data_IF_098319424088
#
_entry.id   IF_098319424088
#
_cell.length_a   1.000
_cell.length_b   1.000
_cell.length_c   1.000
_cell.angle_alpha   90.00
_cell.angle_beta   90.00
_cell.angle_gamma   90.00
#
_symmetry.space_group_name_H-M   'P 1'
#
loop_
_entity.id
_entity.type
_entity.pdbx_description
1 polymer ?
#
# COMPACT_ATOMS: atom_id res chain seq x y z
N UNK A 1 -82.35 -32.84 -5.23
CA UNK A 1 -81.55 -31.74 -6.13
C UNK A 1 -80.87 -31.32 -4.94
N UNK A 2 -79.36 -31.49 -4.58
CA UNK A 2 -78.58 -30.82 -3.44
C UNK A 2 -77.52 -30.06 -4.54
N UNK A 3 -77.44 -28.66 -4.49
CA UNK A 3 -77.18 -27.81 -5.37
C UNK A 3 -75.37 -28.27 -3.87
N UNK A 4 -74.47 -28.16 -4.41
CA UNK A 4 -72.55 -28.46 -3.76
C UNK A 4 -72.05 -27.09 -4.38
N UNK A 5 -71.69 -26.30 -3.54
CA UNK A 5 -71.13 -25.42 -3.48
C UNK A 5 -69.66 -25.58 -2.84
N UNK A 6 -68.77 -25.44 -3.95
CA UNK A 6 -67.41 -25.79 -4.20
C UNK A 6 -66.87 -24.38 -3.51
N UNK A 7 -66.32 -24.57 -2.19
CA UNK A 7 -65.45 -22.57 -2.26
C UNK A 7 -63.96 -23.35 -2.12
N UNK A 8 -63.79 -22.84 -3.19
CA UNK A 8 -62.17 -22.87 -3.50
C UNK A 8 -61.12 -22.01 -2.62
N UNK A 9 -60.50 -22.27 -1.83
CA UNK A 9 -59.26 -21.30 -1.00
C UNK A 9 -57.68 -20.95 -1.40
N UNK A 10 -58.05 -19.73 -2.55
CA UNK A 10 -57.41 -19.76 -3.46
C UNK A 10 -55.79 -18.93 -2.52
N UNK A 11 -54.59 -20.10 -2.05
CA UNK A 11 -53.60 -19.57 -1.30
C UNK A 11 -52.64 -18.48 -1.75
N UNK A 12 -53.48 -17.24 -1.37
CA UNK A 12 -51.79 -16.31 -2.24
C UNK A 12 -50.15 -16.37 -1.45
N UNK A 13 -49.35 -17.23 -2.06
CA UNK A 13 -48.26 -16.93 -1.51
C UNK A 13 -47.45 -15.75 -1.92
N UNK A 14 -47.37 -14.91 -1.18
CA UNK A 14 -46.71 -13.46 -1.09
C UNK A 14 -45.04 -14.28 -0.87
N UNK A 15 -44.41 -13.96 -2.33
CA UNK A 15 -43.10 -14.40 -2.26
C UNK A 15 -42.20 -12.78 -1.88
N UNK A 16 -41.85 -12.88 -0.33
CA UNK A 16 -41.58 -11.78 -0.28
C UNK A 16 -39.41 -11.70 -1.13
N UNK A 17 -39.50 -10.29 -2.30
CA UNK A 17 -37.94 -10.88 -2.76
C UNK A 17 -37.36 -10.12 -1.92
N UNK A 18 -36.53 -10.80 -1.04
CA UNK A 18 -35.51 -10.42 -0.39
C UNK A 18 -34.59 -9.30 -0.81
N UNK A 19 -34.23 -8.71 -1.00
CA UNK A 19 -33.50 -7.62 -1.49
C UNK A 19 -31.59 -8.19 -1.50
N UNK A 20 -31.61 -8.40 -2.71
CA UNK A 20 -29.94 -9.07 -3.14
C UNK A 20 -29.09 -8.13 -1.58
N UNK A 21 -28.64 -8.88 -1.03
CA UNK A 21 -27.30 -8.37 -0.04
C UNK A 21 -26.50 -7.75 -0.40
N UNK A 22 -26.79 -6.10 -0.92
CA UNK A 22 -25.58 -5.20 -1.58
C UNK A 22 -23.85 -5.72 -1.00
N UNK A 23 -23.37 -6.34 -1.83
CA UNK A 23 -21.67 -6.89 -1.00
C UNK A 23 -21.63 -5.76 -0.27
N UNK A 24 -20.80 -5.45 0.21
CA UNK A 24 -19.87 -4.68 1.46
C UNK A 24 -18.78 -4.62 1.04
N UNK A 25 -18.52 -3.39 -0.30
CA UNK A 25 -17.43 -2.94 -0.67
C UNK A 25 -16.56 -1.85 0.04
N UNK A 26 -15.58 -1.96 0.32
CA UNK A 26 -14.61 -1.09 0.68
C UNK A 26 -13.22 -0.42 -0.55
N UNK A 27 -13.56 0.92 -0.76
CA UNK A 27 -12.73 1.13 -1.59
C UNK A 27 -11.41 2.27 -1.22
N UNK A 28 -10.00 1.49 -1.04
CA UNK A 28 -9.23 1.31 -0.80
C UNK A 28 -8.02 2.48 -1.31
N UNK A 29 -7.79 3.69 -0.94
CA UNK A 29 -6.62 4.20 -1.33
C UNK A 29 -5.08 3.75 -0.96
N UNK A 30 -4.01 3.16 -1.72
CA UNK A 30 -2.88 2.58 -1.10
C UNK A 30 -2.07 2.83 -1.96
N UNK A 31 -0.57 3.13 -1.22
CA UNK A 31 0.36 3.17 -1.87
C UNK A 31 1.24 2.44 -2.41
N UNK A 32 1.77 2.78 -3.67
CA UNK A 32 2.00 1.77 -4.92
C UNK A 32 2.80 0.30 -4.10
N UNK A 33 3.67 0.43 -3.13
CA UNK A 33 4.35 -0.35 -2.95
C UNK A 33 3.59 -1.71 -1.96
N UNK A 34 2.48 -1.35 -1.57
CA UNK A 34 1.52 -2.50 -0.63
C UNK A 34 0.82 -3.36 -1.59
N UNK A 35 1.06 -3.42 -2.84
CA UNK A 35 0.35 -4.10 -4.18
C UNK A 35 0.65 -5.34 -3.33
N UNK A 36 2.01 -6.41 -3.31
CA UNK A 36 1.94 -7.74 -3.00
C UNK A 36 0.97 -7.64 -2.03
N UNK A 37 1.57 -6.97 -1.05
CA UNK A 37 0.59 -7.61 0.43
C UNK A 37 -0.78 -7.41 1.29
N UNK A 38 -1.56 -6.10 0.06
CA UNK A 38 -2.59 -6.08 0.12
C UNK A 38 -3.71 -6.91 -0.53
N UNK A 39 -3.09 -6.99 -1.72
CA UNK A 39 -3.83 -8.21 -2.61
C UNK A 39 -3.86 -9.36 -1.73
N UNK A 40 -3.18 -9.78 -1.48
CA UNK A 40 -3.04 -11.01 -0.36
C UNK A 40 -4.35 -10.73 1.02
N UNK A 41 -3.86 -9.76 1.73
CA UNK A 41 -4.51 -9.28 2.77
C UNK A 41 -5.95 -8.74 2.64
N UNK A 42 -6.32 -8.19 1.67
CA UNK A 42 -7.74 -8.30 0.95
C UNK A 42 -8.63 -9.43 0.89
N UNK A 43 -7.74 -10.46 -0.57
CA UNK A 43 -8.61 -11.93 -0.58
C UNK A 43 -8.49 -12.73 0.79
N UNK A 44 -7.86 -12.86 1.92
CA UNK A 44 -7.90 -13.40 3.06
C UNK A 44 -9.27 -12.71 3.89
N UNK A 45 -9.02 -11.61 3.26
CA UNK A 45 -10.10 -10.53 4.13
C UNK A 45 -11.77 -10.55 3.71
N UNK A 46 -11.85 -10.90 2.40
CA UNK A 46 -12.82 -11.14 1.79
C UNK A 46 -13.35 -12.91 2.53
N UNK A 47 -12.45 -13.31 2.15
CA UNK A 47 -12.46 -15.04 2.57
C UNK A 47 -13.50 -15.23 3.92
N UNK A 48 -12.77 -14.44 5.18
CA UNK A 48 -13.14 -14.46 6.31
C UNK A 48 -14.71 -13.34 6.83
N UNK A 49 -14.69 -12.45 5.88
CA UNK A 49 -15.77 -11.06 6.21
C UNK A 49 -17.02 -11.44 5.03
N UNK A 50 -16.70 -11.71 3.88
CA UNK A 50 -17.01 -11.69 3.02
C UNK A 50 -17.47 -9.85 2.34
N UNK A 51 -16.70 -9.59 2.53
CA UNK A 51 -16.40 -8.18 2.35
C UNK A 51 -15.83 -8.00 1.37
N UNK A 52 -16.03 -7.12 0.29
CA UNK A 52 -15.02 -6.95 -1.08
C UNK A 52 -14.20 -5.65 -0.85
N UNK A 53 -12.59 -5.43 -0.72
CA UNK A 53 -11.72 -4.85 -0.97
C UNK A 53 -11.39 -3.87 -2.59
N UNK A 54 -11.75 -2.87 -2.76
CA UNK A 54 -11.85 -2.52 -4.29
C UNK A 54 -9.91 -1.46 -3.80
N UNK A 55 -8.96 -2.44 -4.43
CA UNK A 55 -7.45 -1.23 -4.01
C UNK A 55 -7.35 -0.62 -5.28
N UNK A 56 -6.79 0.82 -4.57
CA UNK A 56 -6.42 1.51 -6.08
C UNK A 56 -5.26 1.76 -5.52
N UNK A 57 -4.08 1.94 -6.38
CA UNK A 57 -2.48 2.01 -6.51
C UNK A 57 -2.20 3.41 -6.51
N UNK A 58 -1.51 4.37 -5.84
CA UNK A 58 -0.73 5.44 -6.14
C UNK A 58 0.44 5.82 -5.60
N UNK A 59 0.22 6.99 -5.41
CA UNK A 59 1.13 7.80 -4.55
C UNK A 59 0.48 8.44 -3.23
N UNK A 60 1.42 8.49 -2.03
CA UNK A 60 0.56 8.97 -0.95
C UNK A 60 0.36 10.41 -1.23
N UNK A 61 1.00 11.26 -1.61
CA UNK A 61 0.80 12.13 -2.06
C UNK A 61 -0.59 12.82 -2.94
N UNK A 62 -0.36 11.69 -3.97
CA UNK A 62 -1.30 11.97 -5.17
C UNK A 62 -2.91 11.67 -4.15
N UNK A 63 -3.04 11.03 -3.67
CA UNK A 63 -4.20 10.16 -2.49
C UNK A 63 -4.31 11.71 -1.50
N UNK A 64 -3.38 11.65 -0.65
CA UNK A 64 -3.37 13.10 -0.07
C UNK A 64 -4.27 14.10 -0.94
N UNK A 65 -3.96 14.65 -1.79
CA UNK A 65 -4.85 15.61 -2.34
C UNK A 65 -6.30 15.48 -2.83
N UNK A 66 -6.33 14.47 -3.41
CA UNK A 66 -7.27 13.59 -3.93
C UNK A 66 -8.65 13.84 -2.84
N UNK A 67 -8.19 13.00 -1.41
CA UNK A 67 -9.18 13.50 -0.46
C UNK A 67 -9.19 14.37 0.04
N UNK A 68 -8.40 15.57 0.27
CA UNK A 68 -8.50 16.77 0.93
C UNK A 68 -9.49 17.48 -0.66
N UNK A 69 -9.63 17.11 -1.53
CA UNK A 69 -10.55 17.18 -2.57
C UNK A 69 -12.52 16.79 -2.33
N UNK A 70 -12.11 15.60 -1.95
CA UNK A 70 -13.59 15.16 -1.37
C UNK A 70 -13.62 13.39 -2.03
N UNK A 71 -12.57 13.09 -2.60
CA UNK A 71 -12.31 11.40 -3.68
C UNK A 71 -13.06 10.59 -2.58
N UNK A 72 -13.73 9.65 -3.13
CA UNK A 72 -14.64 8.82 -2.35
C UNK A 72 -13.76 7.75 -1.79
N UNK A 73 -12.58 7.29 -1.40
CA UNK A 73 -12.47 6.29 -0.84
C UNK A 73 -12.91 6.57 0.99
N UNK A 74 -12.75 4.97 1.40
CA UNK A 74 -13.01 4.48 2.42
C UNK A 74 -11.73 4.53 3.59
N UNK A 75 -10.47 4.05 3.20
CA UNK A 75 -9.55 3.91 3.56
C UNK A 75 -8.24 4.46 3.09
N UNK A 76 -7.32 5.20 3.80
CA UNK A 76 -5.88 5.19 2.88
C UNK A 76 -4.71 4.58 4.01
N UNK A 77 -4.01 4.25 3.14
CA UNK A 77 -2.56 3.39 3.08
C UNK A 77 -1.73 4.24 2.37
N UNK A 78 -0.71 5.17 3.71
CA UNK A 78 0.20 5.86 3.26
C UNK A 78 1.72 5.67 3.38
N UNK A 79 2.18 5.71 2.41
CA UNK A 79 3.98 5.37 2.49
C UNK A 79 4.39 6.69 3.40
N UNK A 80 3.92 7.48 3.88
CA UNK A 80 4.35 8.47 4.85
C UNK A 80 3.71 9.66 5.98
N UNK A 81 4.15 9.12 7.00
CA UNK A 81 3.28 9.69 8.23
C UNK A 81 2.14 10.80 8.57
N UNK A 82 3.21 11.62 7.68
CA UNK A 82 2.74 13.00 7.81
C UNK A 82 1.29 13.55 6.90
N UNK A 83 1.20 12.59 5.91
CA UNK A 83 -0.06 12.74 5.34
C UNK A 83 -1.05 12.32 5.90
N UNK A 84 -1.33 11.20 6.55
CA UNK A 84 -2.40 10.63 7.05
C UNK A 84 -2.77 11.56 9.18
N UNK A 85 -1.49 12.10 9.17
CA UNK A 85 -1.84 13.12 10.35
C UNK A 85 -2.49 14.54 9.94
N UNK A 86 -2.07 14.93 8.52
CA UNK A 86 -2.26 16.10 8.13
C UNK A 86 -3.47 16.08 7.86
N UNK A 87 -4.57 14.98 7.05
CA UNK A 87 -6.23 14.59 7.48
C UNK A 87 -6.98 14.52 8.54
N UNK A 88 -5.93 13.94 9.95
CA UNK A 88 -6.29 13.92 10.88
C UNK A 88 -6.58 14.92 11.34
N UNK A 89 -5.90 16.34 11.39
CA UNK A 89 -6.08 17.92 12.05
C UNK A 89 -6.97 18.75 11.07
N UNK A 90 -7.55 17.91 9.85
CA UNK A 90 -8.48 18.76 8.79
C UNK A 90 -9.84 18.31 9.28
N UNK A 91 -9.54 16.89 10.29
CA UNK A 91 -10.94 16.57 10.44
C UNK A 91 -11.70 15.16 9.25
N UNK A 92 -10.90 14.92 8.50
CA UNK A 92 -11.23 14.12 7.89
C UNK A 92 -10.94 12.35 7.63
N UNK A 93 -10.94 12.24 8.44
CA UNK A 93 -10.50 10.96 9.50
C UNK A 93 -11.04 10.52 10.46
N UNK A 94 -11.25 9.20 10.80
CA UNK A 94 -12.13 8.30 12.04
C UNK A 94 -11.38 8.77 13.01
N UNK A 95 -11.44 9.41 14.38
CA UNK A 95 -10.49 9.40 15.63
C UNK A 95 -10.07 8.37 16.05
N UNK A 96 -8.76 8.13 16.10
CA UNK A 96 -8.46 6.93 16.69
C UNK A 96 -7.86 5.57 15.97
N UNK A 97 -8.01 5.86 14.42
CA UNK A 97 -8.09 4.76 13.52
C UNK A 97 -6.31 5.03 12.78
N UNK A 98 -5.71 6.16 13.26
CA UNK A 98 -4.42 6.49 13.01
C UNK A 98 -3.48 4.74 13.27
N UNK A 99 -3.04 4.13 12.61
CA UNK A 99 -1.99 3.13 12.58
C UNK A 99 -0.82 2.28 12.30
N UNK A 100 0.22 2.79 12.66
CA UNK A 100 1.51 3.01 12.16
C UNK A 100 1.59 1.05 12.00
N UNK A 101 1.85 0.67 11.03
CA UNK A 101 1.60 -0.92 10.49
C UNK A 101 2.44 -1.43 10.53
N UNK A 102 4.00 -0.57 9.65
CA UNK A 102 5.14 -0.90 9.25
C UNK A 102 6.19 0.20 8.80
N UNK A 103 7.59 -0.37 8.05
CA UNK A 103 8.27 0.79 7.80
C UNK A 103 8.48 -0.12 6.47
N UNK A 104 8.74 0.68 5.64
CA UNK A 104 9.26 0.11 4.00
C UNK A 104 10.49 0.36 3.95
N UNK A 105 11.29 -0.24 2.91
CA UNK A 105 12.69 -0.39 2.56
C UNK A 105 13.34 -0.05 1.00
N UNK A 106 14.00 0.91 0.88
CA UNK A 106 14.55 0.71 -0.58
C UNK A 106 15.13 -0.19 -1.47
N UNK A 107 15.15 -0.65 -2.41
CA UNK A 107 16.42 -1.63 -2.63
C UNK A 107 16.89 -0.60 -4.37
N UNK A 108 18.05 -0.99 -4.65
CA UNK A 108 18.74 -0.92 -5.70
C UNK A 108 18.17 -2.16 -6.49
N UNK A 109 17.48 -1.92 -7.95
CA UNK A 109 16.69 -3.02 -8.49
C UNK A 109 17.16 -3.28 -10.06
N UNK A 110 17.75 -4.24 -10.45
CA UNK A 110 18.65 -4.75 -12.22
C UNK A 110 17.73 -5.63 -12.56
N UNK A 111 17.10 -5.60 -13.90
CA UNK A 111 17.19 -7.00 -14.50
C UNK A 111 17.82 -7.86 -13.95
N UNK A 112 17.34 -9.12 -14.43
CA UNK A 112 18.11 -10.38 -13.52
C UNK A 112 19.70 -10.59 -14.66
N UNK A 113 19.20 -10.33 -15.95
CA UNK A 113 20.79 -10.41 -17.12
C UNK A 113 21.31 -9.59 -16.87
N UNK A 114 21.06 -8.11 -16.01
CA UNK A 114 22.20 -6.87 -16.12
C UNK A 114 23.38 -7.46 -15.08
N UNK A 115 24.67 -6.88 -15.87
CA UNK A 115 25.57 -7.34 -15.58
C UNK A 115 26.27 -6.15 -14.27
N UNK A 116 25.38 -4.90 -14.25
CA UNK A 116 25.94 -4.18 -12.87
C UNK A 116 25.90 -4.63 -11.61
N UNK A 117 27.48 -4.38 -11.13
CA UNK A 117 27.71 -4.72 -9.83
C UNK A 117 27.39 -4.37 -8.71
N UNK A 118 26.18 -4.46 -8.33
CA UNK A 118 25.19 -3.79 -7.40
C UNK A 118 26.11 -4.05 -5.84
N UNK A 119 27.23 -4.73 -5.50
CA UNK A 119 28.49 -4.97 -4.75
C UNK A 119 29.08 -3.61 -4.17
N UNK A 120 28.80 -2.55 -5.24
CA UNK A 120 28.70 -1.07 -5.35
C UNK A 120 27.90 -0.36 -4.39
N UNK A 121 26.61 -1.16 -3.81
CA UNK A 121 25.63 0.02 -3.55
C UNK A 121 25.06 0.76 -4.31
N UNK A 122 24.90 1.87 -4.05
CA UNK A 122 24.38 3.21 -4.87
C UNK A 122 25.66 3.75 -5.75
N UNK A 123 26.89 3.46 -5.50
CA UNK A 123 27.65 3.66 -6.57
C UNK A 123 27.87 3.34 -8.15
N UNK A 124 26.56 2.60 -7.86
CA UNK A 124 27.04 1.85 -9.59
C UNK A 124 26.41 2.73 -10.71
N UNK A 125 25.75 3.26 -10.04
CA UNK A 125 24.72 4.56 -10.78
C UNK A 125 25.85 5.24 -11.25
N UNK A 126 26.65 5.49 -10.72
CA UNK A 126 27.75 6.09 -11.53
C UNK A 126 28.99 5.45 -12.70
N UNK A 127 28.04 4.01 -12.94
CA UNK A 127 28.27 3.18 -14.15
C UNK A 127 28.48 3.65 -15.56
N UNK A 128 29.49 4.07 -16.24
CA UNK A 128 29.05 4.49 -17.53
C UNK A 128 27.95 3.59 -18.30
N UNK A 129 28.04 2.73 -18.27
CA UNK A 129 26.52 1.61 -18.35
C UNK A 129 24.97 1.78 -18.04
N UNK A 130 25.21 2.87 -17.30
CA UNK A 130 24.06 2.98 -16.45
C UNK A 130 23.72 4.67 -17.44
N UNK A 131 22.68 4.13 -18.14
CA UNK A 131 21.97 5.36 -18.89
C UNK A 131 20.76 6.20 -17.98
N UNK A 132 19.97 5.43 -18.04
CA UNK A 132 18.58 5.35 -17.08
C UNK A 132 18.37 5.01 -15.74
N UNK A 133 18.24 5.77 -14.49
CA UNK A 133 17.69 5.56 -13.13
C UNK A 133 15.97 5.81 -12.78
N UNK A 134 15.36 4.28 -12.80
CA UNK A 134 13.91 4.66 -12.21
C UNK A 134 14.05 4.98 -10.87
N UNK A 135 13.14 6.43 -10.81
CA UNK A 135 12.59 6.41 -9.38
C UNK A 135 11.31 6.80 -9.20
N UNK A 136 10.45 6.73 -8.25
CA UNK A 136 9.17 7.38 -8.04
C UNK A 136 9.22 9.02 -8.00
N UNK A 137 8.19 9.77 -8.87
CA UNK A 137 8.35 11.03 -8.60
C UNK A 137 8.53 11.92 -7.38
N UNK A 138 9.64 12.36 -6.86
CA UNK A 138 10.20 12.79 -5.69
C UNK A 138 8.99 14.17 -4.68
N UNK A 139 8.67 14.66 -5.69
CA UNK A 139 7.25 15.79 -5.38
C UNK A 139 6.25 15.22 -4.73
N UNK A 140 5.88 13.96 -4.88
CA UNK A 140 4.67 13.42 -4.35
C UNK A 140 4.97 11.53 -3.80
N UNK A 141 5.77 11.41 -3.92
CA UNK A 141 5.87 9.61 -3.82
C UNK A 141 7.24 9.79 -2.52
N UNK A 142 6.89 9.28 -1.24
CA UNK A 142 7.67 8.99 -0.24
C UNK A 142 8.96 7.74 -0.80
N UNK A 143 8.95 7.39 -1.53
CA UNK A 143 9.95 6.29 -1.74
C UNK A 143 10.75 6.73 -3.16
N UNK A 144 10.22 8.11 -3.79
CA UNK A 144 11.01 8.89 -4.77
C UNK A 144 11.93 9.65 -3.56
N UNK A 145 11.34 10.09 -2.83
CA UNK A 145 12.05 11.45 -2.04
C UNK A 145 13.17 10.51 -1.29
N UNK A 146 12.95 9.52 -0.87
CA UNK A 146 13.48 8.54 -0.23
C UNK A 146 14.82 8.05 -0.61
N UNK A 147 14.75 7.87 -2.11
CA UNK A 147 15.69 7.69 -3.07
C UNK A 147 16.31 8.92 -3.49
N UNK A 148 16.30 10.09 -3.30
CA UNK A 148 16.93 10.87 -3.44
C UNK A 148 17.76 11.17 -2.45
N UNK A 149 17.26 11.30 -1.02
CA UNK A 149 17.74 11.07 0.07
C UNK A 149 19.12 10.58 0.30
N UNK A 150 18.92 9.13 -0.32
CA UNK A 150 19.73 7.96 -0.06
C UNK A 150 20.93 8.14 -1.19
N UNK A 151 20.55 8.98 -2.41
CA UNK A 151 21.92 9.53 -3.32
C UNK A 151 22.22 11.18 -2.82
N UNK A 152 21.43 11.66 -2.14
CA UNK A 152 22.42 12.96 -1.52
C UNK A 152 23.18 12.50 -0.32
N UNK A 153 22.50 11.56 0.72
CA UNK A 153 23.93 10.80 1.44
C UNK A 153 25.15 10.54 0.75
N UNK A 154 24.88 9.63 -0.30
CA UNK A 154 26.48 9.25 -0.77
C UNK A 154 26.76 10.27 -1.61
N UNK A 155 26.39 11.44 -1.58
CA UNK A 155 26.73 12.18 -2.50
C UNK A 155 27.14 12.36 -3.83
N UNK A 156 26.42 11.53 -4.56
CA UNK A 156 26.15 11.65 -5.41
C UNK A 156 24.72 11.89 -6.78
N UNK A 157 24.18 12.14 -6.13
CA UNK A 157 22.88 12.91 -6.88
C UNK A 157 23.04 13.74 -7.88
N UNK A 158 24.09 14.80 -7.74
CA UNK A 158 24.28 16.00 -8.51
C UNK A 158 24.84 15.40 -10.21
N UNK A 159 25.43 14.23 -9.73
CA UNK A 159 26.59 13.39 -10.66
C UNK A 159 25.33 12.90 -11.50
N UNK A 160 23.89 12.04 -10.86
CA UNK A 160 23.10 11.10 -11.44
C UNK A 160 21.46 11.69 -11.89
N UNK A 161 21.71 13.24 -11.28
CA UNK A 161 20.66 13.52 -11.50
C UNK A 161 20.03 13.74 -13.39
N UNK A 162 20.84 13.90 -13.48
CA UNK A 162 20.38 13.72 -15.51
C UNK A 162 19.87 12.26 -15.80
N UNK A 163 20.52 11.43 -15.14
CA UNK A 163 19.97 9.97 -15.92
C UNK A 163 18.47 9.69 -15.31
N UNK A 164 17.71 10.39 -13.95
CA UNK A 164 16.71 10.05 -13.31
C UNK A 164 15.32 9.83 -14.59
N UNK A 165 14.66 9.19 -14.17
CA UNK A 165 13.44 8.86 -14.91
C UNK A 165 12.51 8.58 -14.16
N UNK A 166 11.11 9.42 -13.94
CA UNK A 166 10.33 9.61 -13.16
C UNK A 166 9.08 8.56 -13.08
N UNK A 167 8.54 7.83 -12.56
CA UNK A 167 7.31 6.92 -12.60
C UNK A 167 6.12 7.73 -11.06
N UNK A 168 5.33 8.05 -11.80
CA UNK A 168 4.33 8.56 -10.90
C UNK A 168 4.20 8.00 -9.44
N UNK A 169 4.46 6.85 -9.25
CA UNK A 169 4.44 5.78 -8.59
C UNK A 169 5.30 5.06 -8.48
N UNK A 170 6.08 4.37 -7.31
CA UNK A 170 6.81 3.51 -6.69
C UNK A 170 6.52 1.98 -7.71
N UNK A 171 5.50 2.03 -8.32
CA UNK A 171 5.34 0.58 -8.47
C UNK A 171 5.28 0.65 -10.57
N UNK A 172 5.26 2.24 -10.46
CA UNK A 172 5.74 2.56 -12.20
C UNK A 172 7.18 2.65 -11.92
N UNK A 173 7.95 3.26 -11.27
CA UNK A 173 9.18 3.40 -11.47
C UNK A 173 9.86 1.41 -11.41
N UNK A 174 9.32 0.77 -10.57
CA UNK A 174 9.80 -0.77 -11.00
C UNK A 174 9.62 -1.59 -12.15
N UNK A 175 8.68 -1.09 -12.30
CA UNK A 175 8.33 -1.63 -14.22
C UNK A 175 8.82 -0.82 -15.01
N UNK A 176 9.79 0.28 -15.26
CA UNK A 176 10.44 0.88 -15.94
C UNK A 176 11.93 -0.08 -16.08
N UNK A 177 12.22 -0.65 -15.09
CA UNK A 177 13.26 -1.92 -15.05
C UNK A 177 12.73 -2.66 -15.36
N UNK A 178 11.87 -3.73 -14.81
CA UNK A 178 11.74 -4.87 -15.66
C UNK A 178 11.12 -4.87 -16.78
N UNK A 179 10.68 -3.34 -18.01
CA UNK A 179 10.29 -3.46 -19.47
C UNK A 179 11.90 -3.24 -20.14
N UNK A 180 12.95 -2.91 -18.94
CA UNK A 180 14.30 -2.61 -19.80
C UNK A 180 14.05 -1.21 -20.07
N UNK A 181 13.58 -0.20 -19.77
CA UNK A 181 13.07 0.91 -19.75
C UNK A 181 13.87 1.94 -19.47
N UNK A 182 14.36 1.46 -17.76
CA UNK A 182 15.51 1.83 -17.32
C UNK A 182 16.43 0.94 -16.63
N UNK A 183 18.02 1.10 -16.71
CA UNK A 183 18.70 0.04 -16.57
C UNK A 183 18.60 -0.25 -15.31
N UNK A 184 18.24 0.63 -14.22
CA UNK A 184 18.66 0.27 -12.66
C UNK A 184 17.23 1.27 -12.23
N UNK A 185 16.83 0.63 -10.85
CA UNK A 185 16.00 1.42 -10.56
C UNK A 185 16.18 2.00 -8.37
N UNK A 186 15.71 2.70 -7.89
CA UNK A 186 15.82 2.48 -6.61
C UNK A 186 14.03 2.87 -6.61
N UNK A 187 13.77 1.14 -5.94
CA UNK A 187 12.64 1.00 -5.60
C UNK A 187 12.26 0.17 -4.52
N UNK A 188 10.78 -0.18 -3.86
CA UNK A 188 10.63 -0.61 -2.75
C UNK A 188 11.07 -2.17 -2.60
N UNK A 189 11.32 -2.55 -1.44
CA UNK A 189 12.16 -4.44 -1.34
C UNK A 189 10.71 -4.85 -1.70
N UNK A 190 9.74 -4.46 -1.43
CA UNK A 190 8.19 -5.41 -1.32
C UNK A 190 7.73 -5.91 -3.34
N UNK A 191 8.31 -4.89 -3.79
CA UNK A 191 8.28 -5.06 -5.21
C UNK A 191 9.56 -5.56 -5.91
N UNK A 192 10.65 -5.96 -5.36
CA UNK A 192 11.58 -6.58 -5.91
C UNK A 192 11.80 -7.97 -5.18
N UNK A 193 10.95 -7.97 -3.87
CA UNK A 193 10.52 -9.40 -3.21
C UNK A 193 9.58 -9.82 -4.85
N UNK A 194 8.33 -9.53 -4.96
CA UNK A 194 7.57 -9.87 -5.58
C UNK A 194 8.20 -9.83 -7.24
N UNK A 195 9.08 -9.27 -7.70
CA UNK A 195 9.07 -9.95 -9.06
C UNK A 195 9.81 -10.99 -9.18
N UNK A 196 10.68 -11.42 -8.11
CA UNK A 196 11.11 -12.73 -8.10
C UNK A 196 12.47 -12.92 -9.08
N UNK A 197 12.63 -14.25 -9.49
CA UNK A 197 13.55 -13.68 -10.38
C UNK A 197 13.94 -13.54 -11.56
N UNK A 198 13.02 -12.46 -12.00
CA UNK A 198 13.41 -11.49 -12.84
C UNK A 198 13.98 -10.32 -12.61
N UNK A 199 14.73 -10.12 -11.71
CA UNK A 199 15.15 -9.17 -11.35
C UNK A 199 16.48 -9.39 -10.37
N UNK A 200 17.60 -9.26 -9.95
CA UNK A 200 18.20 -8.93 -8.58
C UNK A 200 18.33 -7.37 -8.24
N UNK A 201 18.78 -7.68 -6.45
CA UNK A 201 18.63 -6.14 -5.97
C UNK A 201 19.35 -6.22 -4.85
N UNK A 202 19.68 -5.19 -4.48
CA UNK A 202 20.75 -5.40 -3.01
C UNK A 202 19.88 -4.21 -2.02
N UNK A 203 19.64 -3.85 -1.05
CA UNK A 203 18.84 -3.21 -0.08
C UNK A 203 19.94 -1.94 0.15
N UNK A 204 19.36 -0.66 -0.25
CA UNK A 204 20.16 0.62 0.55
C UNK A 204 20.33 0.77 2.05
N UNK A 205 20.92 1.19 2.61
CA UNK A 205 21.37 0.98 3.97
C UNK A 205 19.97 2.05 4.80
N UNK A 206 19.37 1.48 5.70
CA UNK A 206 18.34 2.52 6.62
C UNK A 206 18.83 3.46 6.88
N UNK A 207 20.39 3.77 7.38
CA UNK A 207 20.93 4.83 7.81
C UNK A 207 20.37 6.23 6.58
N UNK A 208 20.75 5.96 5.48
CA UNK A 208 20.80 6.83 4.07
C UNK A 208 19.33 7.40 3.93
N UNK A 209 18.40 7.44 4.79
CA UNK A 209 17.21 8.03 3.95
C UNK A 209 16.14 8.07 5.16
N UNK A 210 15.50 9.04 5.40
CA UNK A 210 14.91 8.60 6.58
C UNK A 210 13.56 7.78 6.45
N UNK A 211 12.97 7.43 7.85
CA UNK A 211 11.97 6.04 7.58
C UNK A 211 11.15 6.24 7.02
N UNK A 212 10.71 5.40 6.69
CA UNK A 212 9.62 5.24 5.13
C UNK A 212 8.16 4.81 6.30
N UNK A 213 7.69 5.86 7.39
CA UNK A 213 6.35 4.89 8.08
C UNK A 213 5.46 4.63 7.03
N UNK A 214 4.75 3.38 6.99
CA UNK A 214 3.85 3.07 6.55
C UNK A 214 2.37 3.07 7.26
N UNK A 215 1.47 3.93 7.41
CA UNK A 215 0.70 4.30 8.00
C UNK A 215 -0.80 4.38 6.99
N UNK A 216 -1.83 3.59 7.89
CA UNK A 216 -3.41 3.59 7.61
C UNK A 216 -3.96 4.37 8.29
N UNK A 217 -5.24 4.99 7.94
CA UNK A 217 -6.41 5.50 8.48
C UNK A 217 -8.12 5.37 7.78
N UNK A 218 -8.98 5.05 9.08
CA UNK A 218 -10.32 5.29 7.94
C UNK A 218 -10.87 6.73 7.81
N UNK A 219 -11.28 7.29 6.75
CA UNK A 219 -11.91 7.80 6.09
C UNK A 219 -13.09 8.50 6.63
N UNK A 220 -13.40 9.53 7.49
CA UNK A 220 -14.47 9.84 7.61
C UNK A 220 -15.77 9.90 6.48
N UNK A 221 -15.62 10.30 5.35
CA UNK A 221 -16.88 10.31 4.31
C UNK A 221 -16.91 8.74 3.74
N UNK A 222 -16.16 7.97 4.55
CA UNK A 222 -16.41 6.41 4.26
C UNK A 222 -17.94 6.07 4.63
N UNK A 223 -19.14 5.47 3.54
CA UNK A 223 -20.22 5.52 4.12
C UNK A 223 -20.18 3.72 4.34
N UNK A 224 -18.92 3.09 4.80
CA UNK A 224 -18.91 1.90 4.76
C UNK A 224 -17.92 1.67 6.17
N UNK A 225 -18.57 2.51 7.31
CA UNK A 225 -17.97 2.50 8.67
C UNK A 225 -17.58 1.08 9.36
N UNK A 226 -18.76 0.14 9.63
CA UNK A 226 -18.86 -0.96 10.13
C UNK A 226 -17.36 -2.23 9.62
N UNK A 227 -17.59 -1.99 8.35
CA UNK A 227 -16.81 -2.56 7.56
C UNK A 227 -15.23 -2.43 7.67
N UNK A 228 -15.10 -0.94 7.34
CA UNK A 228 -14.06 -0.33 7.70
C UNK A 228 -13.36 -0.58 9.03
N UNK A 229 -14.34 -0.74 10.23
CA UNK A 229 -13.95 -1.01 11.80
C UNK A 229 -13.73 -2.32 11.31
N UNK A 230 -13.69 -3.18 11.04
CA UNK A 230 -13.92 -4.35 10.76
C UNK A 230 -12.63 -4.80 9.62
N UNK A 231 -12.19 -3.87 8.95
CA UNK A 231 -10.53 -4.10 7.88
C UNK A 231 -9.86 -3.77 9.26
N UNK A 232 -9.73 -2.75 9.92
CA UNK A 232 -9.22 -1.68 10.54
C UNK A 232 -8.49 -3.10 11.68
N UNK A 233 -9.66 -3.29 12.49
CA UNK A 233 -8.94 -4.50 13.25
C UNK A 233 -8.58 -5.93 12.60
N UNK A 234 -8.56 -6.16 11.44
CA UNK A 234 -8.09 -7.43 10.92
C UNK A 234 -6.45 -6.94 10.58
N UNK A 235 -6.54 -5.83 10.10
CA UNK A 235 -5.33 -5.42 9.67
C UNK A 235 -4.22 -5.59 10.74
N UNK A 236 -4.53 -5.44 12.36
CA UNK A 236 -4.04 -5.53 13.57
C UNK A 236 -3.51 -7.17 13.94
N UNK A 237 -3.87 -8.42 13.35
CA UNK A 237 -3.78 -9.57 13.45
C UNK A 237 -2.59 -9.74 13.06
N UNK A 238 -1.47 -11.22 13.76
CA UNK A 238 -0.99 -11.81 13.50
C UNK A 238 -0.60 -12.27 12.83
N UNK A 239 -1.49 -12.53 11.53
CA UNK A 239 -1.48 -13.18 10.46
C UNK A 239 -1.18 -11.73 9.78
N UNK A 240 -1.50 -10.45 9.55
CA UNK A 240 -1.25 -9.66 8.94
C UNK A 240 0.29 -8.81 9.24
N UNK A 241 0.19 -9.22 10.08
CA UNK A 241 2.28 -8.85 10.63
C UNK A 241 3.06 -9.80 9.56
N UNK A 242 2.71 -11.16 9.70
CA UNK A 242 3.55 -11.94 9.22
C UNK A 242 3.07 -11.99 7.25
N UNK A 243 2.27 -11.43 6.78
CA UNK A 243 2.26 -11.06 5.67
C UNK A 243 2.90 -9.78 5.31
N UNK A 244 2.82 -8.82 5.96
CA UNK A 244 3.87 -7.67 5.99
C UNK A 244 5.18 -8.23 6.07
N UNK A 245 5.45 -8.64 6.86
CA UNK A 245 7.26 -9.29 7.04
C UNK A 245 7.53 -9.58 5.90
N UNK A 246 6.81 -10.77 5.25
CA UNK A 246 7.09 -11.55 4.31
C UNK A 246 7.57 -11.20 2.80
N UNK A 247 7.17 -9.78 2.92
CA UNK A 247 7.20 -8.71 1.91
C UNK A 247 7.97 -7.61 1.98
N UNK A 248 8.51 -8.17 2.89
CA UNK A 248 10.22 -7.36 3.05
C UNK A 248 9.81 -6.13 4.00
N UNK A 249 8.79 -5.84 4.76
CA UNK A 249 8.02 -4.62 5.60
C UNK A 249 8.65 -5.01 6.70
N UNK A 250 9.25 -3.85 7.61
CA UNK A 250 9.34 -3.91 9.35
C UNK A 250 8.24 -3.51 9.78
N UNK A 251 7.58 -4.30 10.13
CA UNK A 251 6.77 -4.52 11.23
C UNK A 251 7.12 -3.88 12.71
N UNK A 252 6.72 -2.78 13.08
CA UNK A 252 7.36 -2.61 14.70
C UNK A 252 7.01 -3.34 15.76
N UNK A 253 7.92 -3.70 16.58
CA UNK A 253 7.32 -4.59 17.81
C UNK A 253 6.31 -3.98 18.59
N UNK A 254 4.96 -4.48 18.54
CA UNK A 254 4.10 -3.51 19.51
C UNK A 254 4.43 -3.86 20.85
N UNK A 255 5.21 -2.73 21.74
CA UNK A 255 5.59 -2.50 23.28
C UNK A 255 4.36 -2.85 23.96
N UNK A 256 4.88 -4.31 24.07
CA UNK A 256 4.29 -4.81 25.65
C UNK A 256 3.80 -4.21 26.37
N UNK A 257 2.40 -4.35 26.72
CA UNK A 257 1.68 -3.65 27.92
C UNK A 257 3.04 -3.02 29.05
N UNK A 258 2.96 -2.31 29.21
CA UNK A 258 3.75 -2.25 30.54
C UNK A 258 3.32 -2.41 31.57
N UNK A 259 4.21 -3.63 32.30
CA UNK A 259 3.83 -3.92 33.38
C UNK A 259 3.44 -3.40 34.44
N UNK A 260 1.81 -3.03 34.96
CA UNK A 260 1.67 -1.70 35.74
C UNK A 260 3.03 -2.15 36.88
N UNK A 261 3.56 -1.21 37.65
CA UNK A 261 4.20 -1.21 38.83
C UNK A 261 3.18 -1.98 40.08
N UNK A 262 3.53 -3.09 40.48
CA UNK A 262 2.66 -3.56 41.33
C UNK A 262 2.50 -2.55 42.83
N UNK A 263 1.76 -2.95 43.82
CA UNK A 263 2.10 -2.75 44.54
C UNK A 263 2.58 -1.87 45.59
#
# INVERSE_FOLDING_TARGET
>A
MLLRVLFGLTFLVLSFAVPPARAQELTVAAAADLRPALEEIASRFHAVSGAEVKLVYGSSGNFYQQIQNGAPFDFLFSANADYPKKLEAAGLTVPGTYYEYARGKIVLLVPAGSTLDLTRGLRVLLDPAVKKIAIADPSHAPYGQAAVFAMRAEKIYDQVSAKLVTGENISQAASFVLSGAADVGIVALSLGLSAGRQVRFVEIPASDYPPIQQVCVVLKSSKNQDIAAKFETYLRTEEVKKIFERFGFEVPVSAGKSEKPGP
#
